data_IF_553021990164
#
_entry.id   IF_553021990164
#
_cell.length_a   1.000
_cell.length_b   1.000
_cell.length_c   1.000
_cell.angle_alpha   90.00
_cell.angle_beta   90.00
_cell.angle_gamma   90.00
#
_symmetry.space_group_name_H-M   'P 1'
#
loop_
_entity.id
_entity.type
_entity.pdbx_description
1 polymer ?
#
# COMPACT_ATOMS: atom_id res chain seq x y z
N UNK A 1 -1.59 43.11 -38.97
CA UNK A 1 -1.46 44.92 -38.41
C UNK A 1 -1.08 44.17 -37.00
N UNK A 2 0.66 43.66 -36.78
CA UNK A 2 1.43 44.70 -35.99
C UNK A 2 1.60 44.71 -34.66
N UNK A 3 2.22 44.33 -33.70
CA UNK A 3 3.74 44.66 -33.87
C UNK A 3 4.54 43.73 -32.73
N UNK A 4 5.88 43.35 -33.09
CA UNK A 4 7.01 42.68 -33.23
C UNK A 4 6.86 43.47 -31.50
N UNK A 5 7.91 42.90 -30.26
CA UNK A 5 8.85 43.44 -29.35
C UNK A 5 9.95 42.42 -29.05
N UNK A 6 10.73 42.75 -29.10
CA UNK A 6 11.95 41.62 -28.70
C UNK A 6 12.79 42.98 -27.76
N UNK A 7 12.88 41.94 -26.91
CA UNK A 7 14.11 42.64 -25.47
C UNK A 7 15.58 41.50 -25.39
N UNK A 8 16.17 42.28 -26.14
CA UNK A 8 17.98 41.72 -25.78
C UNK A 8 18.21 42.37 -23.98
N UNK A 9 18.78 41.43 -23.68
CA UNK A 9 19.73 41.76 -22.39
C UNK A 9 20.76 41.52 -22.78
N UNK A 10 21.65 42.44 -22.56
CA UNK A 10 23.81 42.33 -22.90
C UNK A 10 23.68 41.58 -21.50
N UNK A 11 25.19 40.91 -22.13
CA UNK A 11 26.12 40.15 -21.10
C UNK A 11 27.13 41.31 -21.05
N UNK A 12 27.35 41.98 -19.68
CA UNK A 12 28.42 42.86 -18.92
C UNK A 12 29.21 41.75 -18.47
N UNK A 13 30.83 41.76 -18.37
CA UNK A 13 31.67 41.04 -17.69
C UNK A 13 32.21 41.68 -16.88
N UNK A 14 33.10 41.25 -16.09
CA UNK A 14 33.61 42.21 -14.78
C UNK A 14 34.78 41.32 -13.99
N UNK A 15 36.12 41.86 -14.64
CA UNK A 15 37.17 41.60 -14.16
C UNK A 15 37.48 42.19 -13.14
N UNK A 16 38.51 41.01 -12.09
CA UNK A 16 39.29 41.49 -10.72
C UNK A 16 40.38 42.05 -10.97
N UNK A 17 40.45 43.12 -10.06
CA UNK A 17 42.00 43.18 -9.96
C UNK A 17 42.83 43.10 -8.45
N UNK A 18 43.56 43.12 -8.47
CA UNK A 18 44.80 43.02 -7.10
C UNK A 18 45.89 42.09 -7.05
N UNK A 19 47.44 42.21 -7.43
CA UNK A 19 47.87 41.72 -7.10
C UNK A 19 49.23 42.55 -6.06
N UNK A 20 48.97 42.01 -4.74
CA UNK A 20 49.78 42.85 -4.03
C UNK A 20 51.34 42.06 -4.18
N UNK A 21 52.25 42.45 -3.90
CA UNK A 21 53.73 42.21 -4.54
C UNK A 21 54.66 42.43 -2.70
N UNK A 22 54.58 41.27 -2.41
CA UNK A 22 55.95 41.55 -0.54
C UNK A 22 56.89 40.78 -1.16
N UNK A 23 58.25 41.87 -0.75
CA UNK A 23 59.45 41.67 -1.32
C UNK A 23 60.09 40.98 -0.20
N UNK A 24 60.61 39.19 -0.17
CA UNK A 24 61.51 39.17 0.38
C UNK A 24 62.78 39.63 0.59
N UNK A 25 63.20 39.62 1.82
CA UNK A 25 64.89 39.96 2.61
C UNK A 25 65.45 38.35 3.16
N UNK A 26 66.50 38.78 2.64
CA UNK A 26 67.69 37.54 2.71
C UNK A 26 67.28 37.07 4.61
N UNK A 27 67.43 36.17 4.56
CA UNK A 27 68.12 35.90 5.57
C UNK A 27 68.49 34.02 6.33
N UNK A 28 69.52 33.56 5.68
CA UNK A 28 70.00 32.06 5.96
C UNK A 28 70.12 31.67 6.96
N UNK A 29 69.37 30.38 7.81
CA UNK A 29 69.37 30.07 8.62
C UNK A 29 68.26 28.45 8.68
N UNK A 30 67.04 28.60 8.13
CA UNK A 30 66.06 27.73 8.10
C UNK A 30 66.15 27.00 7.00
N UNK A 31 66.69 27.29 6.11
CA UNK A 31 66.86 25.94 4.39
C UNK A 31 67.00 24.46 4.84
N UNK A 32 68.27 24.19 5.68
CA UNK A 32 69.33 23.21 6.27
C UNK A 32 68.09 22.12 6.95
N UNK A 33 67.42 22.86 7.72
CA UNK A 33 66.18 21.87 8.70
C UNK A 33 64.88 21.79 7.98
N UNK A 34 64.23 22.45 7.00
CA UNK A 34 63.25 22.32 6.21
C UNK A 34 63.45 20.85 5.39
N UNK A 35 64.97 21.04 4.46
CA UNK A 35 65.36 19.94 3.60
C UNK A 35 65.61 18.55 4.55
N UNK A 36 65.95 18.66 5.03
CA UNK A 36 66.07 17.07 6.58
C UNK A 36 64.60 16.93 7.05
N UNK A 37 63.61 17.60 7.32
CA UNK A 37 62.37 17.40 7.36
C UNK A 37 61.80 16.77 6.11
N UNK A 38 61.55 16.83 4.77
CA UNK A 38 61.64 16.53 3.88
C UNK A 38 61.58 15.65 3.34
N UNK A 39 62.99 15.28 3.38
CA UNK A 39 63.67 13.89 3.31
C UNK A 39 62.86 12.49 4.18
N UNK A 40 63.02 12.97 5.60
CA UNK A 40 62.04 11.77 6.78
C UNK A 40 60.73 11.38 6.18
N UNK A 41 60.05 12.88 5.43
CA UNK A 41 58.24 12.55 5.52
C UNK A 41 58.33 12.36 4.02
N UNK A 42 59.14 12.18 3.08
CA UNK A 42 59.40 11.29 2.07
C UNK A 42 59.29 9.68 2.06
N UNK A 43 60.29 9.42 2.92
CA UNK A 43 60.71 7.95 3.43
C UNK A 43 59.49 7.48 3.96
N UNK A 44 58.95 8.03 4.94
CA UNK A 44 57.58 7.21 5.60
C UNK A 44 56.48 7.21 4.53
N UNK A 45 56.37 8.42 3.56
CA UNK A 45 54.85 8.18 2.74
C UNK A 45 54.99 6.79 1.57
N UNK A 46 56.52 6.77 1.10
CA UNK A 46 56.64 5.56 0.32
C UNK A 46 56.44 3.84 1.08
N UNK A 47 56.78 4.21 2.20
CA UNK A 47 56.36 2.69 3.01
C UNK A 47 54.81 2.38 3.62
N UNK A 48 54.13 3.93 3.54
CA UNK A 48 53.12 3.48 3.97
C UNK A 48 51.58 3.38 2.47
N UNK A 49 51.87 3.81 0.95
CA UNK A 49 51.65 3.77 -0.13
C UNK A 49 51.83 2.13 -0.29
N UNK A 50 52.47 1.71 0.09
CA UNK A 50 53.22 -0.23 -0.39
C UNK A 50 52.35 -0.86 0.30
N UNK A 51 51.84 -0.39 1.76
CA UNK A 51 51.49 -1.29 2.67
C UNK A 51 49.95 -1.13 2.13
N UNK A 52 49.63 0.15 1.72
CA UNK A 52 47.78 -0.11 1.36
C UNK A 52 47.64 -1.03 -0.11
N UNK A 53 48.60 -1.31 -0.70
CA UNK A 53 48.22 -2.21 -2.00
C UNK A 53 47.99 -3.69 -1.97
N UNK A 54 48.17 -4.31 -0.53
CA UNK A 54 48.24 -5.50 -0.34
C UNK A 54 47.20 -5.89 0.36
N UNK A 55 45.68 -5.05 0.74
CA UNK A 55 44.64 -5.78 1.27
C UNK A 55 43.97 -6.21 0.58
N UNK A 56 43.75 -7.50 0.31
CA UNK A 56 42.29 -7.90 -0.71
C UNK A 56 41.56 -7.82 -0.26
N UNK A 57 40.80 -6.59 -1.41
CA UNK A 57 39.26 -6.19 -1.63
C UNK A 57 38.84 -7.51 -2.03
N UNK A 58 38.51 -8.20 -0.43
CA UNK A 58 37.62 -9.13 -0.58
C UNK A 58 35.87 -8.00 -0.31
N UNK A 59 35.85 -7.68 -1.44
CA UNK A 59 34.85 -6.94 -1.92
C UNK A 59 33.78 -8.46 -1.79
N UNK A 60 33.17 -8.29 -0.21
CA UNK A 60 31.64 -9.12 -0.03
C UNK A 60 30.90 -7.94 -0.87
N UNK A 61 30.28 -9.05 -2.23
CA UNK A 61 29.02 -7.87 -2.73
C UNK A 61 28.30 -8.70 -1.47
N UNK A 62 28.26 -7.97 -0.76
CA UNK A 62 26.65 -8.17 0.59
C UNK A 62 25.57 -7.75 -0.64
N UNK A 63 24.77 -8.89 -1.10
CA UNK A 63 23.90 -9.23 -1.94
C UNK A 63 23.10 -8.30 -1.20
N UNK A 64 22.80 -7.24 -2.13
CA UNK A 64 21.84 -5.83 -1.74
C UNK A 64 20.42 -6.60 -1.50
N UNK A 65 19.81 -6.48 0.01
CA UNK A 65 18.72 -7.33 0.65
C UNK A 65 17.69 -6.87 -0.62
N UNK A 66 17.14 -7.71 -1.13
CA UNK A 66 16.18 -7.69 -2.30
C UNK A 66 14.81 -6.88 -1.51
N UNK A 67 14.57 -5.75 -2.27
CA UNK A 67 13.65 -5.21 -2.02
C UNK A 67 12.27 -5.54 -2.40
N UNK A 68 10.69 -4.86 -1.45
CA UNK A 68 9.96 -4.73 -2.14
C UNK A 68 9.67 -4.11 -3.09
N UNK A 69 8.58 -4.60 -4.45
CA UNK A 69 8.29 -4.29 -5.70
C UNK A 69 9.26 -4.08 -6.43
N UNK A 70 10.46 -4.42 -5.70
CA UNK A 70 11.85 -4.61 -7.05
C UNK A 70 11.99 -5.56 -8.25
N UNK A 71 11.12 -6.71 -8.04
CA UNK A 71 10.86 -7.55 -9.32
C UNK A 71 10.42 -7.23 -10.13
N UNK A 72 9.01 -6.64 -9.77
CA UNK A 72 7.96 -6.12 -10.60
C UNK A 72 9.08 -4.73 -11.33
N UNK A 73 9.31 -4.24 -11.02
CA UNK A 73 10.00 -3.09 -11.90
C UNK A 73 11.22 -3.35 -11.88
N UNK A 74 11.34 -4.35 -12.23
CA UNK A 74 12.27 -5.30 -13.07
C UNK A 74 11.92 -6.29 -14.04
N UNK A 75 11.03 -6.35 -14.12
CA UNK A 75 9.83 -7.21 -14.98
C UNK A 75 9.85 -6.11 -16.01
N UNK A 76 8.92 -5.39 -15.57
CA UNK A 76 8.58 -4.36 -16.53
C UNK A 76 9.09 -3.53 -17.23
N UNK A 77 10.62 -3.79 -16.54
CA UNK A 77 11.28 -2.60 -18.00
C UNK A 77 12.35 -4.05 -18.89
N UNK A 78 11.92 -5.25 -18.40
CA UNK A 78 12.34 -5.91 -19.67
C UNK A 78 11.01 -6.12 -20.72
N UNK A 79 10.10 -5.98 -20.33
CA UNK A 79 8.57 -6.13 -20.98
C UNK A 79 8.80 -5.19 -22.01
N UNK A 80 9.04 -3.99 -21.18
CA UNK A 80 9.13 -2.55 -22.10
C UNK A 80 10.09 -2.52 -23.51
N UNK A 81 11.47 -2.97 -22.93
CA UNK A 81 12.47 -3.25 -23.60
C UNK A 81 12.43 -4.35 -24.76
N UNK A 82 11.21 -5.11 -24.59
CA UNK A 82 10.67 -6.60 -25.63
C UNK A 82 9.80 -5.98 -26.13
N UNK A 83 8.67 -5.25 -26.02
CA UNK A 83 8.05 -4.89 -26.80
C UNK A 83 8.43 -3.80 -27.89
N UNK A 84 9.48 -2.84 -27.48
CA UNK A 84 10.14 -2.01 -28.36
C UNK A 84 11.02 -2.63 -29.31
N UNK A 85 11.84 -3.67 -29.17
CA UNK A 85 11.95 -4.93 -29.95
C UNK A 85 13.86 -4.67 -29.48
N UNK A 86 14.16 -3.93 -28.35
CA UNK A 86 14.91 -3.73 -27.47
C UNK A 86 15.66 -5.19 -27.21
N UNK A 87 15.93 -6.24 -27.88
CA UNK A 87 16.06 -7.65 -27.24
C UNK A 87 17.08 -7.56 -26.82
N UNK A 88 18.33 -6.91 -27.06
CA UNK A 88 19.74 -7.34 -26.82
C UNK A 88 19.80 -6.62 -25.20
N UNK A 89 19.25 -5.33 -25.40
CA UNK A 89 19.08 -4.27 -24.02
C UNK A 89 18.42 -5.29 -22.99
N UNK A 90 17.58 -5.73 -23.00
CA UNK A 90 16.55 -6.77 -22.46
C UNK A 90 17.06 -7.91 -22.07
N UNK A 91 17.87 -8.81 -22.70
CA UNK A 91 18.70 -10.13 -21.99
C UNK A 91 19.22 -10.23 -21.10
N UNK A 92 20.06 -8.92 -21.03
CA UNK A 92 21.12 -9.32 -19.37
C UNK A 92 20.19 -9.06 -18.41
N UNK A 93 19.38 -8.08 -18.51
CA UNK A 93 17.71 -7.82 -17.45
C UNK A 93 17.21 -8.74 -17.16
N UNK A 94 16.73 -9.62 -17.84
CA UNK A 94 15.93 -10.75 -17.64
C UNK A 94 17.09 -12.14 -16.89
N UNK A 95 18.43 -12.27 -17.33
CA UNK A 95 18.81 -12.93 -16.57
C UNK A 95 19.28 -12.47 -15.45
N UNK A 96 19.68 -11.36 -15.34
CA UNK A 96 19.78 -10.67 -14.06
C UNK A 96 18.23 -11.12 -12.80
N UNK A 97 17.06 -11.16 -13.58
CA UNK A 97 16.15 -11.13 -12.78
C UNK A 97 15.92 -12.55 -12.30
N UNK A 98 15.62 -13.15 -13.06
CA UNK A 98 15.85 -14.57 -12.86
C UNK A 98 17.07 -15.27 -12.04
N UNK A 99 18.16 -14.94 -11.92
CA UNK A 99 18.99 -15.53 -10.93
C UNK A 99 18.52 -15.03 -9.61
N UNK A 100 18.55 -14.23 -9.31
CA UNK A 100 17.56 -13.18 -7.95
C UNK A 100 16.71 -13.69 -7.80
N UNK A 101 15.59 -14.14 -8.59
CA UNK A 101 14.35 -14.58 -8.38
C UNK A 101 14.23 -15.66 -9.18
N UNK A 102 14.61 -16.76 -8.96
CA UNK A 102 14.72 -18.09 -9.67
C UNK A 102 13.24 -18.73 -9.69
N UNK A 103 12.37 -18.57 -8.75
CA UNK A 103 11.00 -19.04 -8.51
C UNK A 103 9.78 -17.80 -9.49
N UNK A 104 10.42 -16.91 -10.15
CA UNK A 104 9.36 -16.15 -10.86
C UNK A 104 9.19 -16.52 -12.32
N UNK A 105 8.32 -17.32 -11.92
CA UNK A 105 8.01 -18.07 -13.90
C UNK A 105 7.81 -17.01 -14.68
N UNK A 106 6.85 -15.90 -14.68
CA UNK A 106 6.92 -15.28 -15.72
C UNK A 106 8.19 -14.69 -16.35
N UNK A 107 9.07 -14.04 -15.15
CA UNK A 107 10.41 -13.66 -15.76
C UNK A 107 11.19 -14.57 -16.17
N UNK A 108 10.79 -16.15 -16.21
CA UNK A 108 11.69 -17.33 -16.69
C UNK A 108 11.01 -17.08 -18.13
N UNK A 109 9.61 -17.31 -18.19
CA UNK A 109 8.87 -17.22 -19.68
C UNK A 109 10.05 -15.92 -20.49
N UNK A 110 9.63 -14.50 -20.31
CA UNK A 110 10.48 -13.96 -21.07
C UNK A 110 12.09 -13.76 -20.66
N UNK A 111 12.80 -14.56 -20.39
CA UNK A 111 14.07 -14.80 -20.48
C UNK A 111 13.84 -16.06 -21.55
N UNK A 112 13.19 -16.95 -21.71
CA UNK A 112 12.67 -17.75 -22.12
C UNK A 112 12.75 -17.54 -24.11
N UNK A 113 11.82 -16.66 -23.56
CA UNK A 113 11.66 -15.55 -25.34
C UNK A 113 12.61 -15.11 -25.59
N UNK A 114 13.42 -14.12 -24.78
CA UNK A 114 14.50 -13.42 -25.12
C UNK A 114 15.87 -14.33 -25.74
N UNK A 115 16.06 -15.12 -25.50
CA UNK A 115 16.66 -16.64 -25.60
C UNK A 115 16.22 -16.89 -27.15
N UNK A 116 15.43 -17.60 -27.81
CA UNK A 116 14.48 -17.45 -28.86
C UNK A 116 14.60 -16.67 -29.92
N UNK A 117 14.62 -15.45 -29.37
CA UNK A 117 14.69 -14.11 -30.37
C UNK A 117 16.16 -14.49 -30.90
N UNK A 118 17.06 -14.46 -30.15
CA UNK A 118 18.36 -14.83 -30.84
C UNK A 118 18.95 -15.44 -31.95
N UNK A 119 17.85 -16.51 -32.63
CA UNK A 119 17.27 -17.19 -33.58
C UNK A 119 16.39 -17.56 -34.60
N UNK A 120 15.29 -16.63 -34.21
CA UNK A 120 14.05 -16.65 -34.60
C UNK A 120 13.27 -15.33 -34.50
N UNK A 121 12.25 -15.08 -35.17
CA UNK A 121 11.35 -13.40 -34.53
C UNK A 121 10.81 -13.99 -33.36
N UNK A 122 10.03 -13.10 -32.79
CA UNK A 122 9.36 -13.12 -31.32
C UNK A 122 7.75 -13.24 -31.93
N UNK A 123 7.16 -13.69 -32.13
CA UNK A 123 5.47 -13.56 -32.42
C UNK A 123 4.42 -13.31 -31.19
N UNK A 124 5.13 -13.66 -29.93
CA UNK A 124 4.34 -13.66 -28.97
C UNK A 124 4.64 -14.17 -27.68
N UNK A 125 4.31 -13.69 -26.59
CA UNK A 125 4.91 -13.78 -25.27
C UNK A 125 4.54 -15.50 -24.86
N UNK A 126 5.81 -15.92 -24.68
CA UNK A 126 5.66 -17.40 -24.63
C UNK A 126 5.45 -18.31 -26.22
N UNK A 127 6.35 -18.14 -26.94
CA UNK A 127 6.55 -18.31 -28.37
C UNK A 127 6.66 -19.62 -28.59
N UNK A 128 6.28 -20.87 -27.69
CA UNK A 128 6.32 -22.19 -27.29
C UNK A 128 5.29 -23.09 -27.58
N UNK A 129 5.68 -24.13 -27.78
CA UNK A 129 4.64 -25.55 -28.10
C UNK A 129 4.28 -26.41 -26.72
N UNK A 130 3.84 -26.11 -25.63
CA UNK A 130 3.30 -26.99 -24.92
C UNK A 130 3.01 -27.91 -25.05
N UNK A 131 3.53 -28.87 -24.50
CA UNK A 131 3.54 -30.66 -24.95
C UNK A 131 2.00 -31.18 -23.88
N UNK A 132 1.58 -30.94 -22.92
CA UNK A 132 -0.09 -30.87 -21.99
C UNK A 132 -0.38 -30.19 -22.26
N UNK A 133 -1.60 -30.35 -21.65
CA UNK A 133 -2.62 -29.36 -20.75
C UNK A 133 -2.42 -28.67 -19.89
N UNK A 134 -2.04 -29.02 -18.70
CA UNK A 134 -1.25 -28.43 -17.94
C UNK A 134 -0.31 -26.98 -18.15
N UNK A 135 0.73 -27.33 -18.95
CA UNK A 135 1.77 -26.78 -19.69
C UNK A 135 1.00 -25.54 -20.21
N UNK A 136 0.11 -25.94 -21.09
CA UNK A 136 -0.96 -24.69 -21.64
C UNK A 136 -1.56 -24.03 -21.04
N UNK A 137 -2.49 -24.53 -20.00
CA UNK A 137 -3.42 -24.00 -18.72
C UNK A 137 -1.88 -22.96 -18.08
N UNK A 138 -0.83 -23.04 -17.71
CA UNK A 138 0.30 -22.35 -17.11
C UNK A 138 0.84 -21.51 -17.74
N UNK A 139 0.84 -21.88 -19.42
CA UNK A 139 1.14 -20.61 -20.69
C UNK A 139 0.30 -19.76 -20.28
N UNK A 140 -0.63 -20.70 -20.72
CA UNK A 140 -1.55 -19.44 -21.07
C UNK A 140 -2.35 -18.02 -19.37
N UNK A 141 -2.24 -18.64 -18.61
CA UNK A 141 -1.90 -17.56 -16.81
C UNK A 141 -0.78 -16.81 -16.42
N UNK A 142 0.42 -16.93 -16.81
CA UNK A 142 1.51 -16.29 -17.38
C UNK A 142 1.35 -15.41 -18.46
N UNK A 143 0.63 -15.74 -19.70
CA UNK A 143 0.61 -14.67 -20.18
C UNK A 143 -0.69 -13.99 -20.29
N UNK A 144 -1.96 -14.21 -19.13
CA UNK A 144 -3.16 -13.56 -18.56
C UNK A 144 -2.32 -12.37 -17.61
N UNK A 145 -1.40 -13.24 -17.11
CA UNK A 145 -0.62 -12.16 -15.62
C UNK A 145 0.06 -10.97 -16.51
N UNK A 146 0.81 -11.68 -16.96
CA UNK A 146 1.52 -10.36 -18.42
C UNK A 146 0.92 -8.99 -18.71
N UNK A 147 -0.17 -9.25 -19.17
CA UNK A 147 -1.30 -8.62 -20.02
C UNK A 147 -1.65 -7.75 -19.16
N UNK A 148 -2.03 -8.19 -17.75
CA UNK A 148 -2.53 -7.70 -16.34
C UNK A 148 -1.90 -6.49 -16.09
N UNK A 149 -0.57 -7.00 -16.09
CA UNK A 149 1.00 -6.25 -15.32
C UNK A 149 1.20 -4.95 -16.39
N UNK A 150 1.48 -5.35 -17.46
CA UNK A 150 1.14 -4.04 -18.87
C UNK A 150 0.38 -3.29 -18.73
N UNK A 151 -1.45 -3.56 -18.67
CA UNK A 151 -2.16 -2.92 -18.96
C UNK A 151 -2.64 -1.85 -17.76
N UNK A 152 -1.92 -2.65 -16.60
CA UNK A 152 -2.01 -1.44 -15.09
C UNK A 152 -0.92 -0.70 -15.24
N UNK A 153 0.30 -1.11 -15.97
CA UNK A 153 1.49 -0.09 -16.29
C UNK A 153 0.47 1.74 -17.04
N UNK A 154 0.26 0.72 -18.52
CA UNK A 154 -0.07 1.67 -19.44
C UNK A 154 -1.56 2.78 -18.96
N UNK A 155 -2.20 2.31 -17.91
CA UNK A 155 -3.02 2.98 -17.34
C UNK A 155 -3.27 3.70 -15.87
N UNK A 156 -1.41 3.89 -15.83
CA UNK A 156 -0.95 4.58 -14.87
C UNK A 156 -0.71 4.22 -13.48
N UNK A 157 0.50 3.00 -13.18
CA UNK A 157 0.42 2.73 -11.55
C UNK A 157 0.44 3.74 -10.24
N UNK A 158 1.06 5.15 -10.95
CA UNK A 158 0.76 5.64 -9.89
C UNK A 158 -0.08 6.41 -10.07
N UNK A 159 -1.44 6.52 -9.24
CA UNK A 159 -2.85 7.77 -9.44
C UNK A 159 -2.29 8.78 -9.30
N UNK A 160 -2.45 10.04 -9.98
CA UNK A 160 -2.45 11.83 -9.57
C UNK A 160 -1.79 11.84 -8.46
N UNK A 161 -0.51 12.68 -7.82
CA UNK A 161 -0.14 13.50 -6.87
C UNK A 161 -1.21 14.00 -6.44
N UNK A 162 -1.81 13.93 -5.02
CA UNK A 162 -2.36 14.24 -4.52
C UNK A 162 -3.68 13.84 -3.90
N UNK A 163 -4.06 12.41 -4.97
CA UNK A 163 -5.45 11.93 -5.00
C UNK A 163 -4.66 10.83 -3.75
N UNK A 164 -6.37 10.39 -3.12
CA UNK A 164 -6.49 9.22 -2.42
C UNK A 164 -7.99 8.32 -3.02
N UNK A 165 -7.82 7.21 -2.47
CA UNK A 165 -9.41 6.46 -2.93
C UNK A 165 -10.35 7.08 -2.23
N UNK A 166 -11.73 7.17 -3.12
CA UNK A 166 -12.86 7.77 -2.06
C UNK A 166 -12.95 7.30 -1.38
N UNK A 167 -13.04 5.89 -1.13
CA UNK A 167 -13.58 5.52 0.60
C UNK A 167 -12.78 6.08 2.01
N UNK A 168 -11.29 6.64 1.24
CA UNK A 168 -11.05 6.88 2.73
C UNK A 168 -10.93 8.79 3.29
N UNK A 169 -12.43 8.58 3.59
CA UNK A 169 -12.26 10.16 4.32
C UNK A 169 -11.77 10.97 5.02
N UNK A 170 -11.12 10.10 6.42
CA UNK A 170 -11.07 10.76 7.21
C UNK A 170 -10.05 9.31 8.05
N UNK A 171 -8.41 9.73 8.18
CA UNK A 171 -7.85 9.08 9.46
C UNK A 171 -7.23 9.40 10.19
N UNK A 172 -7.31 9.37 11.73
CA UNK A 172 -6.57 9.94 12.21
C UNK A 172 -5.04 9.69 12.52
N UNK A 173 -4.03 10.80 12.88
CA UNK A 173 -3.01 10.59 12.37
C UNK A 173 -2.15 9.19 13.36
N UNK A 174 -2.72 8.60 14.29
CA UNK A 174 -2.31 7.33 15.24
C UNK A 174 -2.45 6.54 13.92
N UNK A 175 -3.21 6.59 13.01
CA UNK A 175 -3.76 5.58 12.21
C UNK A 175 -2.68 5.63 10.86
N UNK A 176 -1.10 4.67 11.11
CA UNK A 176 -0.67 5.40 10.00
C UNK A 176 -0.56 4.33 8.43
N UNK A 177 -1.00 3.79 8.40
CA UNK A 177 -1.37 2.84 7.00
C UNK A 177 -2.76 2.49 6.61
N UNK A 178 -2.94 2.67 5.29
CA UNK A 178 -4.18 2.06 4.96
C UNK A 178 -3.93 1.48 3.49
N UNK A 179 -5.03 0.52 3.24
CA UNK A 179 -4.44 -0.95 2.10
C UNK A 179 -5.49 0.00 1.62
N UNK A 180 -5.34 -0.10 -0.12
CA UNK A 180 -6.55 -0.33 -1.05
C UNK A 180 -6.05 -1.37 -1.92
N UNK A 181 -7.21 -1.92 -3.27
CA UNK A 181 -6.91 -2.88 -3.34
C UNK A 181 -8.04 -2.51 -4.79
N UNK A 182 -7.24 -2.51 -5.95
CA UNK A 182 -7.50 -2.51 -7.67
C UNK A 182 -7.88 -3.93 -7.47
N UNK A 183 -9.19 -4.35 -8.19
CA UNK A 183 -9.24 -6.14 -8.19
C UNK A 183 -9.11 -5.64 -9.97
N UNK A 184 -9.53 -5.16 -10.76
CA UNK A 184 -9.20 -4.95 -12.34
C UNK A 184 -7.72 -4.85 -12.73
N UNK A 185 -6.70 -4.16 -11.54
CA UNK A 185 -5.98 -3.71 -11.96
C UNK A 185 -4.73 -4.85 -11.75
N UNK A 186 -5.34 -5.66 -10.94
CA UNK A 186 -4.37 -6.60 -9.70
C UNK A 186 -3.36 -5.91 -9.14
N UNK A 187 -4.06 -5.21 -8.43
CA UNK A 187 -3.14 -4.05 -7.58
C UNK A 187 -3.69 -3.76 -6.03
N UNK A 188 -2.24 -3.56 -5.08
CA UNK A 188 -2.66 -3.59 -4.07
C UNK A 188 -1.55 -2.07 -3.38
N UNK A 189 -2.09 -1.04 -3.36
CA UNK A 189 -1.65 -0.08 -2.84
C UNK A 189 -1.55 0.13 -1.39
N UNK A 190 -0.01 0.36 -0.74
CA UNK A 190 0.37 0.47 0.57
C UNK A 190 0.07 1.99 0.72
N UNK A 191 -0.74 3.01 1.25
CA UNK A 191 -0.83 4.13 2.11
C UNK A 191 -0.19 4.65 3.07
N UNK A 192 0.19 5.38 3.05
CA UNK A 192 0.94 6.07 4.43
C UNK A 192 0.12 7.59 4.93
N UNK A 193 -0.71 7.71 6.26
CA UNK A 193 -0.92 8.47 6.61
C UNK A 193 0.12 9.36 7.58
N UNK A 194 0.85 10.77 6.61
CA UNK A 194 1.58 11.33 6.95
C UNK A 194 1.69 12.88 7.42
N UNK A 195 2.22 13.61 7.63
CA UNK A 195 1.75 15.28 8.51
C UNK A 195 0.90 15.94 6.64
N UNK A 196 1.37 15.57 5.85
CA UNK A 196 0.49 16.06 4.54
C UNK A 196 -0.57 14.79 3.73
N UNK A 197 -1.10 14.39 4.81
CA UNK A 197 -2.16 13.15 4.23
C UNK A 197 -1.72 12.02 4.09
N UNK A 198 -3.08 11.43 3.24
CA UNK A 198 -2.44 9.98 2.53
C UNK A 198 -1.49 10.15 1.23
N UNK A 199 -0.70 9.14 1.55
CA UNK A 199 0.65 9.21 0.27
C UNK A 199 0.75 7.62 0.17
N UNK A 200 0.49 7.45 -1.26
CA UNK A 200 1.03 6.30 -1.84
C UNK A 200 2.62 5.76 -1.24
N UNK A 201 3.23 4.57 -0.48
CA UNK A 201 4.44 4.72 -0.40
C UNK A 201 4.66 3.37 -0.67
N UNK A 202 3.68 1.99 -1.38
CA UNK A 202 4.52 1.29 -2.63
C UNK A 202 2.47 0.41 -2.91
N UNK A 203 3.17 0.34 -4.10
CA UNK A 203 2.39 -0.92 -4.90
C UNK A 203 2.63 -2.59 -5.38
N UNK A 204 1.79 -2.79 -5.26
CA UNK A 204 2.17 -4.52 -5.46
C UNK A 204 1.20 -5.41 -6.41
N UNK A 205 1.30 -6.41 -7.10
CA UNK A 205 0.78 -7.47 -7.82
C UNK A 205 0.05 -8.16 -7.04
N UNK A 206 -1.14 -8.10 -7.05
CA UNK A 206 -2.15 -9.29 -6.25
C UNK A 206 -2.76 -9.76 -7.29
N UNK A 207 -2.60 -10.70 -6.31
CA UNK A 207 -3.96 -11.93 -7.41
C UNK A 207 -4.88 -12.16 -6.31
N UNK A 208 -6.34 -12.32 -7.03
CA UNK A 208 -7.84 -12.49 -6.33
C UNK A 208 -8.59 -13.85 -6.74
N UNK A 209 -9.47 -14.09 -5.75
CA UNK A 209 -10.18 -14.72 -6.25
C UNK A 209 -10.25 -15.68 -7.42
N UNK A 210 -10.53 -17.14 -7.81
CA UNK A 210 -10.48 -17.95 -9.15
C UNK A 210 -11.72 -17.25 -10.08
N UNK A 211 -12.96 -17.36 -9.06
CA UNK A 211 -14.07 -16.92 -9.88
C UNK A 211 -14.39 -15.52 -9.52
N UNK A 212 -12.90 -14.37 -9.44
CA UNK A 212 -12.91 -13.07 -9.14
C UNK A 212 -13.73 -12.83 -8.55
N UNK A 213 -14.18 -11.25 -7.69
CA UNK A 213 -14.72 -10.79 -7.56
C UNK A 213 -16.51 -10.43 -6.32
N UNK A 214 -17.03 -9.96 -5.48
CA UNK A 214 -17.62 -9.59 -5.18
C UNK A 214 -18.53 -11.50 -4.59
N UNK A 215 -17.44 -11.95 -3.33
CA UNK A 215 -17.91 -12.73 -2.48
C UNK A 215 -19.59 -12.61 -2.02
N UNK A 216 -20.12 -13.97 -1.94
CA UNK A 216 -21.93 -13.96 -1.31
C UNK A 216 -21.43 -15.05 -0.51
N UNK A 217 -21.19 -16.37 -1.21
CA UNK A 217 -21.34 -17.76 0.11
C UNK A 217 -20.00 -18.06 0.20
N UNK A 218 -20.10 -19.27 1.54
CA UNK A 218 -18.62 -19.86 1.74
C UNK A 218 -18.26 -20.93 -0.02
N UNK A 219 -17.02 -20.99 -0.03
CA UNK A 219 -16.49 -21.90 -0.97
C UNK A 219 -16.64 -20.99 -2.41
N UNK A 220 -17.12 -20.44 -2.42
CA UNK A 220 -17.57 -19.52 -4.03
C UNK A 220 -16.08 -19.17 -4.63
N UNK A 221 -15.53 -19.07 -4.20
CA UNK A 221 -13.79 -19.09 -4.75
C UNK A 221 -13.74 -17.50 -5.09
N UNK A 222 -14.56 -16.38 -4.61
CA UNK A 222 -14.24 -15.17 -4.88
C UNK A 222 -13.62 -14.13 -3.77
N UNK A 223 -13.12 -13.38 -3.97
CA UNK A 223 -12.95 -12.59 -2.73
C UNK A 223 -13.55 -10.97 -2.84
N UNK A 224 -13.61 -11.06 -1.71
CA UNK A 224 -15.10 -9.89 -0.78
C UNK A 224 -14.54 -8.56 -1.17
N UNK A 225 -15.50 -7.35 -1.84
CA UNK A 225 -15.77 -5.99 -1.79
C UNK A 225 -16.43 -5.38 -0.56
N UNK A 226 -15.54 -4.55 -0.08
CA UNK A 226 -15.58 -3.39 0.73
C UNK A 226 -14.48 -3.24 1.40
N UNK A 227 -14.93 -2.53 2.66
CA UNK A 227 -14.19 -1.89 4.10
C UNK A 227 -14.11 -2.96 4.83
N UNK A 228 -12.60 -3.60 4.95
CA UNK A 228 -11.96 -4.10 5.67
C UNK A 228 -11.16 -4.03 6.69
N UNK A 229 -10.60 -4.54 7.99
CA UNK A 229 -9.81 -4.20 8.65
C UNK A 229 -8.90 -5.05 9.02
N UNK A 230 -7.65 -5.73 9.36
CA UNK A 230 -6.42 -6.11 9.35
C UNK A 230 -6.90 -6.50 10.72
N UNK A 231 -7.34 -7.95 10.94
CA UNK A 231 -7.72 -8.24 12.71
C UNK A 231 -6.15 -8.85 13.35
N UNK A 232 -5.62 -9.53 12.57
CA UNK A 232 -4.26 -10.31 13.14
C UNK A 232 -3.16 -10.85 12.23
N UNK A 233 -2.26 -10.66 12.83
CA UNK A 233 -0.99 -10.84 11.61
C UNK A 233 -0.30 -12.68 12.24
N UNK A 234 -0.69 -13.34 11.30
CA UNK A 234 -0.87 -14.84 11.37
C UNK A 234 0.83 -15.19 11.27
N UNK A 235 1.39 -15.85 12.00
CA UNK A 235 2.82 -16.70 12.58
C UNK A 235 2.95 -17.45 11.21
N UNK A 236 3.64 -17.75 10.48
CA UNK A 236 4.41 -18.09 9.15
C UNK A 236 4.42 -19.52 9.62
N UNK A 237 5.33 -19.86 11.06
CA UNK A 237 5.87 -21.16 11.67
C UNK A 237 3.93 -21.81 11.84
N UNK A 238 3.08 -21.59 11.93
CA UNK A 238 1.68 -22.13 12.21
C UNK A 238 0.90 -22.18 11.25
N UNK A 239 1.46 -21.80 9.70
CA UNK A 239 0.60 -21.59 8.83
C UNK A 239 0.94 -22.92 7.57
N UNK A 240 0.62 -23.31 6.74
CA UNK A 240 0.81 -24.13 5.69
C UNK A 240 1.90 -23.72 4.74
N UNK A 241 2.74 -24.27 4.06
CA UNK A 241 3.97 -23.50 3.52
C UNK A 241 3.20 -22.92 1.97
N UNK A 242 1.89 -23.20 1.34
CA UNK A 242 1.14 -22.52 0.82
C UNK A 242 0.95 -21.37 1.12
N UNK A 243 1.24 -20.46 1.91
CA UNK A 243 0.83 -18.97 2.54
C UNK A 243 2.26 -18.14 2.37
N UNK A 244 2.94 -19.12 2.12
CA UNK A 244 4.55 -18.34 2.13
C UNK A 244 4.99 -17.94 2.95
N UNK A 245 5.22 -16.25 3.31
CA UNK A 245 5.49 -15.51 4.22
C UNK A 245 5.08 -15.17 5.37
N UNK A 246 3.43 -15.62 5.67
CA UNK A 246 2.29 -15.42 6.67
C UNK A 246 1.45 -14.98 5.70
N UNK A 247 0.44 -14.21 6.72
CA UNK A 247 -0.81 -13.63 6.52
C UNK A 247 -1.37 -12.66 7.29
N UNK A 248 -2.19 -12.04 7.03
CA UNK A 248 -2.85 -10.68 7.40
C UNK A 248 -4.49 -11.32 7.32
N UNK A 249 -5.34 -11.23 8.38
CA UNK A 249 -6.55 -11.80 8.39
C UNK A 249 -7.32 -10.27 8.60
N UNK A 250 -8.40 -10.70 7.61
CA UNK A 250 -9.75 -9.44 7.17
C UNK A 250 -10.58 -9.76 8.65
N UNK A 251 -11.52 -8.80 8.67
CA UNK A 251 -12.82 -9.24 9.46
C UNK A 251 -13.49 -9.51 8.46
N UNK A 252 -13.81 -10.63 7.67
CA UNK A 252 -14.25 -10.65 7.16
C UNK A 252 -15.41 -12.09 7.18
N UNK A 253 -16.61 -12.25 7.29
CA UNK A 253 -17.85 -11.23 6.99
C UNK A 253 -17.86 -9.99 8.06
N UNK A 254 -18.02 -8.92 7.54
CA UNK A 254 -18.14 -7.50 8.86
C UNK A 254 -19.70 -7.47 8.61
N UNK A 255 -20.06 -6.30 9.19
CA UNK A 255 -21.38 -6.35 9.49
C UNK A 255 -22.58 -5.89 8.52
N UNK A 256 -21.65 -5.39 7.54
CA UNK A 256 -22.35 -5.07 5.84
C UNK A 256 -22.68 -6.44 5.38
N UNK A 257 -21.33 -7.59 5.57
CA UNK A 257 -21.57 -8.98 4.82
C UNK A 257 -22.56 -9.54 5.26
N UNK A 258 -22.46 -9.51 6.68
CA UNK A 258 -23.91 -10.36 7.43
C UNK A 258 -25.01 -9.91 7.59
N UNK A 259 -25.56 -8.51 7.32
CA UNK A 259 -26.20 -7.49 6.63
C UNK A 259 -27.08 -8.50 5.75
N UNK A 260 -26.10 -8.28 4.46
CA UNK A 260 -26.45 -8.54 2.91
C UNK A 260 -26.40 -10.29 2.81
N UNK A 261 -26.53 -11.08 3.97
CA UNK A 261 -26.90 -12.53 4.01
C UNK A 261 -24.84 -13.19 3.74
N UNK A 262 -24.39 -12.14 3.40
CA UNK A 262 -22.85 -13.16 2.80
C UNK A 262 -22.24 -14.06 3.84
N UNK A 263 -21.35 -15.09 3.58
CA UNK A 263 -21.02 -16.41 4.34
C UNK A 263 -19.66 -16.44 4.01
N UNK A 264 -18.91 -17.40 4.89
CA UNK A 264 -17.54 -18.08 4.76
C UNK A 264 -16.99 -16.59 5.56
N UNK A 265 -15.81 -17.36 5.96
CA UNK A 265 -14.29 -16.57 6.67
C UNK A 265 -13.16 -16.73 6.02
N UNK A 266 -12.07 -16.38 7.05
CA UNK A 266 -10.35 -16.67 6.21
C UNK A 266 -9.94 -16.19 5.12
N UNK A 267 -10.56 -14.75 4.58
CA UNK A 267 -10.13 -13.93 3.57
C UNK A 267 -9.03 -13.53 4.66
N UNK A 268 -7.77 -13.65 4.14
CA UNK A 268 -6.38 -12.97 4.49
C UNK A 268 -5.81 -12.14 3.22
N UNK A 269 -4.50 -11.54 3.61
CA UNK A 269 -3.40 -11.55 2.40
C UNK A 269 -2.29 -12.29 2.63
N UNK A 270 -1.94 -12.57 1.87
CA UNK A 270 -1.15 -13.69 2.06
C UNK A 270 0.14 -14.12 1.20
N UNK A 271 1.02 -14.38 1.62
CA UNK A 271 2.34 -14.72 0.61
C UNK A 271 1.83 -16.39 -0.53
N UNK A 272 2.50 -16.68 -1.43
CA UNK A 272 2.92 -17.56 -2.30
C UNK A 272 4.16 -18.64 -1.51
N UNK A 273 3.58 -20.10 -1.68
CA UNK A 273 4.57 -21.23 -1.88
C UNK A 273 5.82 -20.71 -2.09
N UNK A 274 6.86 -21.10 -1.40
CA UNK A 274 8.13 -20.97 -2.19
C UNK A 274 8.86 -21.35 -3.40
N UNK A 275 7.96 -22.46 -3.97
CA UNK A 275 8.81 -22.44 -5.73
C UNK A 275 7.32 -21.91 -6.41
N UNK A 276 7.08 -20.49 -6.25
CA UNK A 276 6.01 -19.37 -7.06
C UNK A 276 6.40 -17.87 -6.36
N UNK A 277 6.80 -17.10 -7.37
CA UNK A 277 6.96 -15.54 -6.81
C UNK A 277 5.67 -15.28 -6.96
N UNK A 278 4.74 -15.07 -7.79
CA UNK A 278 3.53 -14.91 -7.83
C UNK A 278 2.23 -15.91 -8.75
N UNK A 279 1.10 -15.42 -8.62
CA UNK A 279 0.42 -16.14 -9.20
C UNK A 279 -0.78 -15.61 -10.39
N UNK A 280 -1.28 -15.94 -10.93
CA UNK A 280 -2.12 -15.57 -11.72
C UNK A 280 -2.81 -14.60 -11.44
N UNK A 281 -3.78 -13.66 -11.99
CA UNK A 281 -4.35 -12.40 -11.38
C UNK A 281 -5.87 -13.30 -10.65
N UNK A 282 -6.32 -13.86 -10.78
CA UNK A 282 -7.54 -14.74 -10.76
C UNK A 282 -7.14 -16.36 -10.10
N UNK A 283 -6.34 -16.43 -9.11
CA UNK A 283 -5.89 -17.71 -8.58
C UNK A 283 -5.93 -18.37 -7.63
N UNK A 284 -6.67 -17.74 -6.51
CA UNK A 284 -6.80 -17.88 -5.02
C UNK A 284 -8.34 -18.08 -4.80
N UNK A 285 -8.68 -18.84 -3.37
CA UNK A 285 -9.82 -19.44 -3.44
C UNK A 285 -10.94 -17.78 -2.41
N UNK A 286 -10.45 -16.70 -2.82
CA UNK A 286 -11.45 -15.96 -2.26
C UNK A 286 -10.02 -14.74 -1.63
N UNK A 287 -8.73 -15.07 -1.14
CA UNK A 287 -7.53 -13.92 -0.46
C UNK A 287 -7.25 -13.27 -1.65
N UNK A 288 -6.23 -12.57 -1.24
CA UNK A 288 -5.51 -11.88 -1.73
C UNK A 288 -4.06 -11.95 -2.07
N UNK A 289 -3.74 -12.69 -2.44
CA UNK A 289 -1.96 -13.17 -2.61
C UNK A 289 -1.08 -12.37 -3.27
N UNK A 290 0.02 -12.22 -2.41
CA UNK A 290 1.58 -11.35 -2.91
C UNK A 290 2.75 -12.34 -2.77
N UNK A 291 3.42 -11.48 -3.71
CA UNK A 291 4.74 -12.19 -3.41
C UNK A 291 5.50 -11.86 -2.21
N UNK A 292 6.22 -13.05 -1.98
CA UNK A 292 6.32 -13.06 -0.30
C UNK A 292 7.17 -11.54 0.18
N UNK A 293 8.45 -11.88 -0.65
CA UNK A 293 8.93 -9.56 -0.56
C UNK A 293 7.92 -8.67 0.20
N UNK A 294 6.70 -8.87 -0.93
CA UNK A 294 6.05 -7.53 -1.25
C UNK A 294 4.83 -7.70 0.80
N UNK A 295 4.52 -8.58 0.34
CA UNK A 295 3.82 -9.49 1.59
C UNK A 295 4.61 -9.14 3.14
N UNK A 296 6.02 -9.40 3.41
CA UNK A 296 6.76 -9.14 4.59
C UNK A 296 7.05 -7.94 4.08
N UNK A 297 7.15 -6.78 3.51
CA UNK A 297 7.11 -5.10 3.44
C UNK A 297 5.93 -5.43 4.73
N UNK A 298 4.08 -5.97 4.05
CA UNK A 298 2.73 -5.31 5.02
C UNK A 298 3.10 -5.87 6.06
N UNK A 299 3.80 -6.95 6.71
CA UNK A 299 3.86 -7.52 7.92
C UNK A 299 4.51 -7.13 8.96
N UNK A 300 5.54 -6.13 8.41
CA UNK A 300 6.17 -5.27 9.09
C UNK A 300 5.61 -3.66 9.27
N UNK A 301 4.93 -3.00 8.59
CA UNK A 301 4.30 -2.30 8.16
C UNK A 301 2.83 -1.73 9.20
N UNK A 302 1.84 -3.03 8.38
CA UNK A 302 0.33 -2.15 8.66
C UNK A 302 0.46 -2.74 10.44
N UNK A 303 -0.74 -2.20 10.84
CA UNK A 303 -1.41 -2.21 12.26
C UNK A 303 -2.41 -3.11 12.34
N UNK A 304 -2.27 -4.16 13.08
CA UNK A 304 -4.01 -4.94 13.82
C UNK A 304 -4.94 -4.05 14.11
N UNK A 305 -6.29 -3.87 13.22
CA UNK A 305 -7.52 -3.55 14.17
C UNK A 305 -7.47 -1.90 13.75
N UNK A 306 -6.50 -1.40 13.48
CA UNK A 306 -6.71 0.46 12.48
C UNK A 306 -6.30 0.42 11.06
N UNK A 307 -5.29 -0.55 10.56
CA UNK A 307 -5.34 -0.64 8.86
C UNK A 307 -6.48 -0.82 8.67
N UNK A 308 -7.35 -0.23 7.66
CA UNK A 308 -8.27 -0.54 6.45
C UNK A 308 -7.51 -1.10 5.78
N UNK A 309 -8.45 -1.97 5.18
CA UNK A 309 -8.52 -2.57 3.83
C UNK A 309 -9.67 -2.48 3.00
N UNK A 310 -9.49 -1.57 1.87
CA UNK A 310 -10.86 -1.01 0.94
C UNK A 310 -10.18 -2.19 -0.10
N UNK A 311 -11.35 -3.41 -0.40
CA UNK A 311 -10.95 -4.09 -2.00
C UNK A 311 -12.50 -3.46 -2.87
N UNK A 312 -11.91 -3.19 -4.07
CA UNK A 312 -12.61 -2.50 -4.78
C UNK A 312 -13.17 -2.96 -6.03
N UNK A 313 -13.90 -3.06 -6.95
CA UNK A 313 -14.08 -4.18 -8.38
C UNK A 313 -12.35 -2.92 -9.11
N UNK A 314 -12.72 -1.51 -9.16
CA UNK A 314 -11.98 -0.79 -9.35
C UNK A 314 -11.62 0.51 -8.61
N UNK A 315 -10.70 1.18 -8.08
CA UNK A 315 -10.59 2.47 -7.28
C UNK A 315 -10.57 3.44 -8.15
N UNK A 316 -11.45 4.39 -7.53
CA UNK A 316 -11.75 5.70 -7.65
C UNK A 316 -10.73 6.47 -6.89
N UNK A 317 -9.54 7.27 -7.61
CA UNK A 317 -8.74 8.20 -7.18
C UNK A 317 -9.27 9.77 -7.36
N UNK A 318 -9.23 10.53 -6.35
CA UNK A 318 -9.76 12.43 -6.24
C UNK A 318 -9.04 12.89 -5.73
N UNK A 319 -8.78 13.80 -5.82
CA UNK A 319 -8.40 14.96 -4.96
C UNK A 319 -9.10 14.75 -3.12
N UNK A 320 -7.92 14.56 -2.42
CA UNK A 320 -8.47 14.73 -0.85
C UNK A 320 -9.44 16.08 -0.44
N UNK A 321 -9.31 17.12 -1.02
CA UNK A 321 -10.24 17.98 -0.91
C UNK A 321 -11.60 17.56 -1.39
N UNK A 322 -12.07 17.08 -2.56
CA UNK A 322 -13.18 16.61 -2.97
C UNK A 322 -14.14 15.63 -1.98
N UNK A 323 -13.30 14.88 -1.08
CA UNK A 323 -13.97 14.31 0.45
C UNK A 323 -14.76 14.84 1.15
N UNK A 324 -13.87 16.63 1.27
CA UNK A 324 -14.43 17.42 1.99
C UNK A 324 -16.13 17.25 2.59
N UNK A 325 -17.12 17.83 0.91
CA UNK A 325 -18.55 17.91 1.46
C UNK A 325 -19.07 16.88 2.00
N UNK A 326 -18.64 15.30 1.71
CA UNK A 326 -19.34 14.14 2.41
C UNK A 326 -18.97 13.99 3.51
N UNK A 327 -17.87 14.16 4.09
CA UNK A 327 -16.85 14.00 5.28
C UNK A 327 -17.82 14.91 6.00
N UNK A 328 -18.00 16.16 6.12
CA UNK A 328 -18.05 17.45 6.42
C UNK A 328 -19.40 17.28 6.80
N UNK A 329 -20.85 16.97 6.11
CA UNK A 329 -21.82 16.35 6.09
C UNK A 329 -22.03 15.23 7.20
N UNK A 330 -21.21 14.06 6.88
CA UNK A 330 -21.47 13.19 7.93
C UNK A 330 -20.61 13.41 9.49
N UNK A 331 -19.83 14.25 9.74
CA UNK A 331 -19.39 14.65 10.84
C UNK A 331 -20.04 16.01 11.74
N UNK A 332 -21.06 16.27 10.68
CA UNK A 332 -22.52 17.43 11.38
C UNK A 332 -24.02 16.21 11.87
N UNK A 333 -23.78 15.13 11.30
CA UNK A 333 -24.96 13.96 11.67
C UNK A 333 -24.00 13.73 13.15
N UNK A 334 -22.71 12.61 12.68
CA UNK A 334 -22.23 12.27 14.05
C UNK A 334 -22.30 13.12 15.08
N UNK A 335 -21.82 14.56 15.25
CA UNK A 335 -22.09 15.53 16.16
C UNK A 335 -23.57 15.58 16.86
N UNK A 336 -24.75 15.48 15.80
CA UNK A 336 -25.78 15.80 16.79
C UNK A 336 -26.35 13.89 17.58
N UNK A 337 -25.62 13.01 16.96
CA UNK A 337 -25.30 11.49 17.75
C UNK A 337 -24.78 11.99 18.81
N UNK A 338 -23.41 12.34 18.62
CA UNK A 338 -22.49 12.74 20.35
C UNK A 338 -23.68 13.21 20.99
N UNK A 339 -24.08 14.64 20.58
CA UNK A 339 -25.50 15.75 21.65
C UNK A 339 -26.20 15.03 22.16
N UNK A 340 -27.29 14.07 21.48
CA UNK A 340 -28.00 13.26 21.98
C UNK A 340 -27.20 11.65 23.09
N UNK A 341 -26.49 11.55 22.61
CA UNK A 341 -25.78 10.92 23.32
C UNK A 341 -25.27 11.21 25.06
N UNK A 342 -24.82 12.60 24.82
CA UNK A 342 -23.96 13.38 25.93
C UNK A 342 -25.46 13.60 26.76
N UNK A 343 -26.76 14.75 26.25
CA UNK A 343 -27.52 14.96 26.41
C UNK A 343 -28.71 14.32 27.59
N UNK A 344 -28.50 12.44 27.23
CA UNK A 344 -29.20 11.70 28.61
C UNK A 344 -30.61 12.22 27.36
N UNK A 345 -30.73 12.21 26.40
CA UNK A 345 -32.04 11.95 25.64
C UNK A 345 -31.92 10.49 24.49
N UNK A 346 -32.74 9.43 25.48
CA UNK A 346 -32.59 8.51 24.58
C UNK A 346 -33.55 8.14 23.84
N UNK A 347 -34.90 9.03 23.23
CA UNK A 347 -35.49 9.13 22.49
C UNK A 347 -34.58 9.65 21.10
N UNK A 348 -34.27 10.80 21.00
CA UNK A 348 -33.21 11.22 20.59
C UNK A 348 -32.34 10.20 20.06
N UNK A 349 -31.40 9.89 20.56
CA UNK A 349 -30.35 9.13 20.53
C UNK A 349 -31.10 7.76 19.81
N UNK A 350 -31.92 7.25 20.19
CA UNK A 350 -32.71 6.00 19.38
C UNK A 350 -33.06 6.40 17.86
N UNK A 351 -33.73 7.61 17.42
CA UNK A 351 -33.35 7.99 16.27
C UNK A 351 -32.61 7.85 15.30
N UNK A 352 -31.33 7.79 15.35
CA UNK A 352 -30.21 7.24 14.70
C UNK A 352 -30.10 5.89 14.42
N UNK A 353 -30.71 5.29 15.23
CA UNK A 353 -30.55 3.83 14.94
C UNK A 353 -31.60 3.24 13.65
N UNK A 354 -31.04 2.03 13.00
CA UNK A 354 -32.34 1.37 12.06
C UNK A 354 -33.18 0.64 12.89
N UNK A 355 -34.30 0.12 12.48
CA UNK A 355 -35.56 -0.89 13.42
C UNK A 355 -34.86 -2.24 13.03
N UNK A 356 -33.93 -2.04 12.03
CA UNK A 356 -33.07 -3.73 11.87
C UNK A 356 -31.74 -3.75 12.76
N UNK A 357 -31.54 -3.00 13.37
CA UNK A 357 -30.45 -2.84 14.07
C UNK A 357 -29.69 -4.15 14.79
N UNK A 358 -28.56 -4.38 14.83
CA UNK A 358 -27.77 -5.77 15.27
C UNK A 358 -26.62 -4.93 15.93
N UNK A 359 -26.52 -5.24 17.50
CA UNK A 359 -24.97 -5.31 17.84
C UNK A 359 -24.24 -6.30 17.99
N UNK A 360 -23.32 -6.24 18.71
CA UNK A 360 -22.29 -7.50 18.75
C UNK A 360 -22.89 -8.48 19.35
N UNK A 361 -22.52 -9.75 19.23
CA UNK A 361 -23.45 -11.05 19.22
C UNK A 361 -24.85 -11.09 18.78
N UNK A 362 -25.36 -10.38 17.97
CA UNK A 362 -26.85 -10.09 17.32
C UNK A 362 -27.54 -9.75 18.63
N UNK A 363 -27.36 -8.66 19.22
CA UNK A 363 -28.09 -7.93 20.57
C UNK A 363 -29.02 -7.37 19.67
N UNK A 364 -30.02 -7.48 19.72
CA UNK A 364 -31.45 -6.68 18.79
C UNK A 364 -31.60 -5.13 19.46
N UNK A 365 -32.22 -4.40 18.48
CA UNK A 365 -32.54 -2.84 18.89
C UNK A 365 -32.98 -2.87 20.29
N UNK A 366 -34.13 -3.87 20.49
CA UNK A 366 -34.47 -3.70 22.04
C UNK A 366 -33.56 -3.91 23.07
N UNK A 367 -33.32 -4.62 23.02
CA UNK A 367 -31.93 -5.50 24.30
C UNK A 367 -30.91 -4.24 24.20
N UNK A 368 -30.18 -3.40 23.05
CA UNK A 368 -29.46 -2.45 22.42
C UNK A 368 -30.18 -1.01 23.04
N UNK A 369 -31.32 -0.89 23.09
CA UNK A 369 -31.97 0.56 23.73
C UNK A 369 -31.91 0.24 25.12
N UNK A 370 -31.69 -0.47 25.73
CA UNK A 370 -31.82 -1.14 27.36
C UNK A 370 -30.46 -0.94 28.25
N UNK A 371 -29.61 -1.33 27.14
CA UNK A 371 -27.84 -1.09 27.32
C UNK A 371 -27.76 0.22 27.11
N UNK A 372 -28.27 1.08 26.33
CA UNK A 372 -27.95 2.16 26.12
C UNK A 372 -28.13 3.27 27.51
N UNK A 373 -30.06 3.19 27.10
CA UNK A 373 -30.39 3.68 28.76
C UNK A 373 -29.58 3.21 29.84
N UNK A 374 -28.96 2.18 30.27
CA UNK A 374 -28.33 2.17 31.40
C UNK A 374 -26.74 3.09 31.35
N UNK A 375 -26.45 2.62 30.32
CA UNK A 375 -25.01 3.55 29.95
C UNK A 375 -24.94 4.73 30.00
N UNK A 376 -25.95 5.31 29.47
CA UNK A 376 -26.85 6.85 29.67
C UNK A 376 -26.65 7.08 31.22
N UNK A 377 -27.67 6.37 32.34
CA UNK A 377 -27.93 6.46 33.71
C UNK A 377 -26.26 6.66 34.11
N UNK A 378 -25.44 5.60 34.00
CA UNK A 378 -24.09 5.52 34.47
C UNK A 378 -23.57 6.81 33.99
N UNK A 379 -23.42 7.49 33.08
CA UNK A 379 -22.84 8.45 32.72
C UNK A 379 -23.23 9.68 32.95
N UNK A 380 -24.66 10.08 33.58
CA UNK A 380 -24.91 11.28 34.17
C UNK A 380 -24.81 12.43 33.64
N UNK A 381 -25.18 12.59 32.25
CA UNK A 381 -25.10 13.39 31.00
C UNK A 381 -23.30 14.15 31.32
N UNK A 382 -22.30 13.42 31.47
CA UNK A 382 -21.57 13.73 31.26
C UNK A 382 -21.14 14.05 29.35
N UNK A 383 -20.36 14.97 28.65
CA UNK A 383 -20.33 14.87 27.17
C UNK A 383 -19.13 14.42 27.05
N UNK A 384 -19.60 13.50 25.91
CA UNK A 384 -19.13 12.02 25.05
C UNK A 384 -17.82 13.32 24.65
N UNK A 385 -16.38 12.62 24.45
CA UNK A 385 -15.90 13.37 23.49
C UNK A 385 -15.09 12.21 22.15
N UNK A 386 -15.05 12.41 21.46
CA UNK A 386 -14.85 11.51 20.41
C UNK A 386 -13.49 11.72 19.84
N UNK A 387 -12.30 10.92 20.16
CA UNK A 387 -11.01 10.71 19.61
C UNK A 387 -11.09 10.07 18.86
N UNK A 388 -9.44 9.99 17.64
CA UNK A 388 -9.02 9.17 17.08
C UNK A 388 -10.60 8.51 15.71
N UNK A 389 -10.61 9.73 15.57
CA UNK A 389 -12.02 9.97 14.24
C UNK A 389 -11.41 9.47 13.13
N UNK A 390 -12.08 8.57 12.62
CA UNK A 390 -11.88 7.82 11.77
C UNK A 390 -12.97 7.20 10.46
N UNK A 391 -13.35 7.98 9.56
CA UNK A 391 -13.89 7.74 8.39
C UNK A 391 -13.76 6.91 7.31
N UNK A 392 -14.82 6.17 6.63
CA UNK A 392 -14.44 5.44 5.38
C UNK A 392 -16.01 5.26 4.95
N UNK A 393 -16.14 5.36 3.25
CA UNK A 393 -17.10 5.50 2.78
C UNK A 393 -17.01 4.84 1.84
N UNK A 394 -18.39 3.95 1.59
CA UNK A 394 -18.50 2.38 0.57
C UNK A 394 -20.01 2.75 -0.02
N UNK A 395 -19.74 2.65 -1.13
CA UNK A 395 -20.80 3.19 -2.15
C UNK A 395 -20.85 1.63 -3.19
N UNK A 396 -22.24 1.46 -2.92
CA UNK A 396 -22.47 0.69 -4.22
C UNK A 396 -23.89 0.09 -3.88
N UNK A 397 -24.78 -0.49 -3.93
CA UNK A 397 -26.59 -0.44 -3.77
C UNK A 397 -26.94 0.70 -2.83
N UNK A 398 -26.03 0.75 -1.70
CA UNK A 398 -26.48 1.45 -0.56
C UNK A 398 -24.95 1.99 -0.22
N UNK A 399 -25.14 3.45 0.52
CA UNK A 399 -24.16 4.09 0.74
C UNK A 399 -24.05 4.07 2.30
N UNK A 400 -23.18 3.14 2.62
CA UNK A 400 -22.54 3.21 3.44
C UNK A 400 -21.39 3.77 4.61
N UNK A 401 -21.46 4.20 5.39
CA UNK A 401 -20.52 5.07 6.41
C UNK A 401 -19.97 3.35 7.57
N UNK A 402 -18.61 3.79 7.62
CA UNK A 402 -17.85 2.63 8.76
C UNK A 402 -17.14 4.15 9.54
N UNK A 403 -17.29 3.76 10.61
CA UNK A 403 -17.27 4.59 11.57
C UNK A 403 -16.40 4.28 12.64
N UNK A 404 -15.05 4.67 12.86
CA UNK A 404 -14.34 4.43 14.13
C UNK A 404 -13.73 4.89 15.29
N UNK A 405 -14.08 5.55 16.56
CA UNK A 405 -13.41 6.52 16.95
C UNK A 405 -13.38 6.15 18.73
N UNK A 406 -12.62 6.32 19.27
CA UNK A 406 -12.67 6.62 21.26
C UNK A 406 -13.48 7.05 21.26
N UNK A 407 -14.73 6.62 22.32
CA UNK A 407 -15.71 7.04 22.96
C UNK A 407 -15.41 7.49 24.93
N UNK A 408 -14.68 8.71 24.75
CA UNK A 408 -14.59 9.30 26.33
C UNK A 408 -14.94 10.11 27.21
N UNK A 409 -15.56 9.69 27.79
CA UNK A 409 -16.37 10.59 28.75
C UNK A 409 -15.67 11.92 29.11
N UNK A 410 -16.06 12.68 29.47
CA UNK A 410 -15.18 14.24 29.82
C UNK A 410 -14.39 14.15 30.85
N UNK A 411 -13.60 14.26 31.39
CA UNK A 411 -12.96 14.42 32.76
C UNK A 411 -11.76 12.76 32.44
N UNK A 412 -11.99 11.87 31.47
CA UNK A 412 -11.45 10.35 31.58
C UNK A 412 -10.49 10.36 30.58
N UNK A 413 -9.69 9.69 31.47
CA UNK A 413 -8.49 9.27 30.80
C UNK A 413 -8.33 8.46 29.28
N UNK A 414 -9.48 7.67 29.61
CA UNK A 414 -9.47 6.37 28.40
C UNK A 414 -11.16 6.09 28.27
N UNK A 415 -11.28 5.56 27.18
CA UNK A 415 -12.89 5.20 26.90
C UNK A 415 -12.61 3.81 26.38
N UNK A 416 -14.05 3.31 25.32
CA UNK A 416 -14.40 2.43 24.63
C UNK A 416 -13.84 2.73 23.26
N UNK A 417 -13.06 2.07 22.39
CA UNK A 417 -13.37 2.24 20.94
C UNK A 417 -14.07 1.40 20.29
N UNK A 418 -15.13 2.38 19.80
CA UNK A 418 -15.96 1.83 19.01
C UNK A 418 -16.06 1.72 17.39
N UNK A 419 -16.84 1.06 16.91
CA UNK A 419 -16.87 1.33 15.57
C UNK A 419 -18.25 0.95 14.61
N UNK A 420 -19.02 1.88 14.32
CA UNK A 420 -20.20 2.23 13.61
C UNK A 420 -20.25 2.14 12.08
N UNK A 421 -21.70 1.11 11.67
CA UNK A 421 -22.05 1.05 10.34
C UNK A 421 -23.36 1.74 10.57
N UNK A 422 -22.91 2.97 9.36
CA UNK A 422 -24.09 3.59 8.98
C UNK A 422 -24.77 3.31 7.76
N UNK A 423 -25.84 3.41 7.23
CA UNK A 423 -26.43 3.42 6.16
C UNK A 423 -27.11 4.60 6.01
N UNK A 424 -27.04 5.07 4.47
CA UNK A 424 -27.92 6.64 4.38
C UNK A 424 -29.41 6.20 3.61
N UNK A 425 -30.55 6.26 4.20
CA UNK A 425 -31.79 6.48 3.89
C UNK A 425 -32.41 7.66 3.24
N UNK A 426 -33.07 7.21 2.37
CA UNK A 426 -33.80 8.47 1.24
C UNK A 426 -34.55 8.98 2.46
N UNK A 427 -34.48 10.56 2.57
CA UNK A 427 -35.47 11.17 3.42
C UNK A 427 -35.52 10.97 5.00
N UNK A 428 -34.61 10.41 5.71
CA UNK A 428 -34.23 10.12 6.87
C UNK A 428 -33.01 10.48 7.08
N UNK A 429 -32.12 10.25 6.27
CA UNK A 429 -30.52 10.25 6.34
C UNK A 429 -30.20 9.18 6.68
N UNK A 430 -28.51 9.75 7.41
CA UNK A 430 -27.80 8.38 7.87
C UNK A 430 -28.35 7.80 9.10
N UNK A 431 -28.22 6.44 9.11
CA UNK A 431 -28.70 5.57 10.20
C UNK A 431 -28.12 4.66 10.55
N UNK A 432 -27.46 4.21 11.97
CA UNK A 432 -26.66 2.87 12.56
C UNK A 432 -27.21 1.91 12.37
N UNK A 433 -27.12 0.77 11.75
CA UNK A 433 -27.27 -0.33 11.65
C UNK A 433 -27.05 -1.38 12.26
N UNK A 434 -25.49 -1.08 12.68
CA UNK A 434 -24.42 -1.78 13.95
C UNK A 434 -23.52 -0.77 14.00
N UNK A 435 -23.33 -1.44 15.82
CA UNK A 435 -22.78 -1.03 16.68
C UNK A 435 -21.80 -1.88 17.42
N UNK A 436 -20.51 -1.76 17.60
CA UNK A 436 -19.92 -3.01 18.51
C UNK A 436 -18.57 -1.64 18.85
N UNK A 437 -18.14 -2.31 20.15
CA UNK A 437 -16.16 -2.31 20.72
C UNK A 437 -15.72 -3.20 19.66
N UNK A 438 -14.39 -2.56 19.35
CA UNK A 438 -13.13 -3.06 18.60
C UNK A 438 -11.81 -3.55 19.79
#
# INVERSE_FOLDING_TARGET
>A
MVDRERNHWKLTSFAPPFLCRVRFGRGSFFELILLRLLSLLRRCCWSAVLALCLVPLWSHSAATPLRDGQAEQRLMQVLALTSAGLTQQALPLAEDLVRDYPNFQLAQLALGDLLLAQTGQLATLGNTTAPTSEARDTLNALRVESLRRVAAQKQGLIPPPGTVPAQLLQLPKSYRHAIAIDAALSRLYLLENGPQGLRIVADYYASVGKMGIDKTTEGDQRTPLGVYFITSNLDPKTLDKFYGAGALSLNYPNPLDVRRGKTGHGIWLHGTPPEQFSRAPQATDGCVALANPDLERLLRTVQTRTTAVVIAPSLTWVPADDLAPLRDSFVATLAAWQEAKSGNDLSALLSFYTDDFQGLKKITRQAWSQQLAADMAKQKGRPLVLKELSLRHWQDEEDTMVVTFGAVPQGERSGSTLRQYWRFAKGQGWKIFFEGKI
#
